data_IF_529231674988
#
_entry.id   IF_529231674988
#
_cell.length_a   1.000
_cell.length_b   1.000
_cell.length_c   1.000
_cell.angle_alpha   90.00
_cell.angle_beta   90.00
_cell.angle_gamma   90.00
#
_symmetry.space_group_name_H-M   'P 1'
#
loop_
_entity.id
_entity.type
_entity.pdbx_description
1 polymer ?
#
# COMPACT_ATOMS: atom_id res chain seq x y z
N UNK A 1 32.74 1.06 -5.06
CA UNK A 1 31.18 1.64 -4.85
C UNK A 1 30.81 2.28 -5.71
N UNK A 2 30.65 2.36 -6.89
CA UNK A 2 29.65 2.80 -7.77
C UNK A 2 28.86 1.28 -7.87
N UNK A 3 29.29 -0.11 -7.89
CA UNK A 3 28.27 -0.92 -8.43
C UNK A 3 27.54 -1.27 -7.37
N UNK A 4 27.61 -0.80 -5.85
CA UNK A 4 26.75 -1.08 -4.42
C UNK A 4 25.43 -0.39 -4.73
N UNK A 5 25.69 1.20 -4.90
CA UNK A 5 24.82 2.49 -5.26
C UNK A 5 23.60 1.93 -6.36
N UNK A 6 24.40 1.13 -7.26
CA UNK A 6 23.19 1.05 -8.54
C UNK A 6 22.54 -0.09 -8.13
N UNK A 7 22.93 -1.55 -7.62
CA UNK A 7 22.05 -2.59 -7.24
C UNK A 7 21.29 -2.28 -5.64
N UNK A 8 21.57 -1.26 -5.06
CA UNK A 8 20.74 -0.71 -3.93
C UNK A 8 19.61 0.07 -4.91
N UNK A 9 20.10 0.76 -5.66
CA UNK A 9 18.87 2.23 -5.91
C UNK A 9 17.76 1.16 -6.80
N UNK A 10 18.52 0.52 -7.70
CA UNK A 10 17.45 -0.19 -8.90
C UNK A 10 17.10 -1.72 -8.03
N UNK A 11 17.33 -1.89 -6.65
CA UNK A 11 16.28 -2.70 -6.27
C UNK A 11 15.26 -1.82 -5.23
N UNK A 12 15.39 -0.85 -4.98
CA UNK A 12 14.70 0.27 -4.21
C UNK A 12 13.77 0.68 -5.29
N UNK A 13 13.66 1.03 -6.39
CA UNK A 13 13.24 1.96 -7.65
C UNK A 13 12.17 0.52 -7.59
N UNK A 14 13.04 -0.88 -7.99
CA UNK A 14 11.54 -2.07 -8.64
C UNK A 14 10.86 -2.17 -7.17
N UNK A 15 11.22 -2.04 -6.11
CA UNK A 15 10.38 -2.39 -4.58
C UNK A 15 9.53 -1.80 -4.85
N UNK A 16 9.91 -0.24 -4.93
CA UNK A 16 8.42 0.73 -4.62
C UNK A 16 7.70 0.94 -6.39
N UNK A 17 8.80 0.32 -7.09
CA UNK A 17 7.35 0.29 -8.47
C UNK A 17 6.49 -0.75 -8.14
N UNK A 18 6.71 -1.74 -7.51
CA UNK A 18 6.07 -2.95 -7.40
C UNK A 18 5.01 -2.79 -6.56
N UNK A 19 5.39 -1.57 -5.23
CA UNK A 19 3.99 -1.21 -4.30
C UNK A 19 3.38 -0.35 -4.50
N UNK A 20 3.93 0.29 -5.70
CA UNK A 20 2.85 1.57 -6.13
C UNK A 20 1.59 0.54 -7.30
N UNK A 21 2.40 -0.54 -7.86
CA UNK A 21 1.21 -1.56 -8.90
C UNK A 21 0.48 -1.90 -8.13
N UNK A 22 0.63 -2.50 -6.75
CA UNK A 22 -0.37 -3.28 -5.86
C UNK A 22 -1.00 -2.11 -4.73
N UNK A 23 -0.41 -1.43 -4.42
CA UNK A 23 -1.46 -0.16 -4.26
C UNK A 23 -2.52 0.23 -5.61
N UNK A 24 -2.24 0.84 -6.57
CA UNK A 24 -3.07 0.95 -7.46
C UNK A 24 -4.07 -0.13 -7.77
N UNK A 25 -3.93 -1.00 -7.25
CA UNK A 25 -4.87 -2.29 -8.01
C UNK A 25 -5.66 -2.40 -6.87
N UNK A 26 -4.75 -2.00 -5.26
CA UNK A 26 -5.66 -2.09 -3.91
C UNK A 26 -6.93 -1.12 -4.27
N UNK A 27 -6.50 0.15 -4.23
CA UNK A 27 -7.44 1.45 -4.36
C UNK A 27 -7.88 1.30 -5.17
N UNK A 28 -8.18 0.92 -6.61
CA UNK A 28 -9.03 0.80 -7.98
C UNK A 28 -10.33 -0.17 -6.91
N UNK A 29 -9.95 -1.39 -6.51
CA UNK A 29 -11.21 -2.21 -6.21
C UNK A 29 -11.70 -1.66 -4.99
N UNK A 30 -11.06 -1.79 -4.11
CA UNK A 30 -11.41 -0.28 -2.96
C UNK A 30 -12.24 1.22 -3.35
N UNK A 31 -12.17 1.91 -3.98
CA UNK A 31 -12.92 2.70 -4.99
C UNK A 31 -14.10 2.64 -5.72
N UNK A 32 -13.90 1.23 -6.37
CA UNK A 32 -15.33 0.69 -6.84
C UNK A 32 -16.58 0.58 -5.41
N UNK A 33 -15.91 -0.35 -4.87
CA UNK A 33 -17.01 -0.95 -3.87
C UNK A 33 -17.14 0.33 -2.93
N UNK A 34 -16.84 1.89 -2.45
CA UNK A 34 -16.89 2.65 -2.34
C UNK A 34 -17.63 3.01 -2.56
N UNK A 35 -18.08 3.56 -4.16
CA UNK A 35 -18.91 4.15 -4.99
C UNK A 35 -20.42 3.68 -4.57
N UNK A 36 -20.55 2.57 -4.29
CA UNK A 36 -21.81 1.84 -3.36
C UNK A 36 -22.44 2.73 -2.63
N UNK A 37 -21.84 3.06 -1.44
CA UNK A 37 -21.99 3.85 -0.23
C UNK A 37 -22.30 5.34 -0.20
N UNK A 38 -21.82 5.98 -1.56
CA UNK A 38 -22.34 7.29 -1.87
C UNK A 38 -23.63 7.59 -2.20
N UNK A 39 -24.00 8.56 -1.44
CA UNK A 39 -25.15 9.55 -0.85
C UNK A 39 -25.15 11.07 -0.80
N UNK A 40 -26.50 11.52 -0.58
CA UNK A 40 -26.41 13.28 -0.63
C UNK A 40 -25.18 14.03 0.53
N UNK A 41 -25.17 12.74 1.57
CA UNK A 41 -24.30 13.73 2.62
C UNK A 41 -22.83 12.70 2.41
N UNK A 42 -22.77 11.41 1.65
CA UNK A 42 -21.07 11.53 1.72
C UNK A 42 -20.97 11.08 0.20
N UNK A 43 -20.10 12.61 -0.75
CA UNK A 43 -19.54 12.59 -1.79
C UNK A 43 -18.51 11.76 -2.43
N UNK A 44 -18.23 11.81 -3.73
CA UNK A 44 -17.30 10.65 -4.49
C UNK A 44 -16.16 11.36 -3.88
N UNK A 45 -15.73 12.56 -3.52
CA UNK A 45 -14.52 13.76 -2.99
C UNK A 45 -13.83 12.93 -1.26
N UNK A 46 -15.73 12.66 -0.23
CA UNK A 46 -15.50 12.13 1.09
C UNK A 46 -14.64 10.73 0.29
N UNK A 47 -15.23 10.08 -0.34
CA UNK A 47 -15.09 8.62 -0.98
C UNK A 47 -13.25 8.78 -1.10
N UNK A 48 -12.97 9.51 -1.95
CA UNK A 48 -11.48 9.26 -2.43
C UNK A 48 -10.40 9.84 -0.92
N UNK A 49 -11.02 10.89 -0.50
CA UNK A 49 -9.98 11.00 0.95
C UNK A 49 -9.78 10.19 1.43
N UNK A 50 -11.14 9.58 2.54
CA UNK A 50 -10.98 8.14 2.74
C UNK A 50 -10.38 6.92 2.35
N UNK A 51 -10.06 6.88 1.32
CA UNK A 51 -9.68 5.70 0.49
C UNK A 51 -7.83 6.30 1.14
N UNK A 52 -7.72 7.49 0.33
CA UNK A 52 -5.92 8.03 0.61
C UNK A 52 -5.84 7.91 2.04
N UNK A 53 -6.48 7.77 2.92
CA UNK A 53 -6.04 8.35 4.26
C UNK A 53 -5.94 6.96 4.81
N UNK A 54 -6.99 5.67 4.80
CA UNK A 54 -6.90 4.42 4.60
C UNK A 54 -5.68 3.59 3.87
N UNK A 55 -5.55 3.90 2.86
CA UNK A 55 -4.09 3.29 1.82
C UNK A 55 -3.40 2.48 2.40
N UNK A 56 -2.73 3.66 3.34
CA UNK A 56 -1.33 3.13 4.16
C UNK A 56 -1.31 1.94 4.98
N UNK A 57 -2.42 1.76 5.96
CA UNK A 57 -2.68 0.50 6.34
C UNK A 57 -3.24 -0.42 5.83
N UNK A 58 -3.69 -0.27 4.02
CA UNK A 58 -3.80 -1.88 3.57
C UNK A 58 -3.16 -1.87 3.06
N UNK A 59 -1.83 -1.59 2.30
CA UNK A 59 -0.34 -1.53 1.70
C UNK A 59 0.25 -2.22 2.72
N UNK A 60 0.49 -1.61 3.82
CA UNK A 60 1.02 -2.92 5.06
C UNK A 60 1.26 -4.15 4.63
N UNK A 61 -0.51 -4.55 4.29
CA UNK A 61 -0.21 -6.32 3.93
C UNK A 61 0.56 -6.74 2.66
N UNK A 62 0.75 -5.96 2.19
CA UNK A 62 1.24 -6.25 1.32
C UNK A 62 2.95 -5.95 0.69
N UNK A 63 3.69 -4.95 1.50
CA UNK A 63 4.73 -4.82 1.79
C UNK A 63 5.24 -6.17 1.53
N UNK A 64 5.63 -7.22 1.68
CA UNK A 64 6.32 -8.43 1.15
C UNK A 64 5.95 -8.63 -0.06
N UNK A 65 4.82 -8.67 -0.05
CA UNK A 65 3.98 -9.44 -1.57
C UNK A 65 5.05 -8.36 -2.56
N UNK A 66 5.30 -7.08 -2.52
CA UNK A 66 5.85 -5.98 -3.39
C UNK A 66 7.19 -6.43 -3.11
N UNK A 67 7.67 -6.46 -1.79
CA UNK A 67 9.35 -7.00 -1.98
C UNK A 67 9.76 -8.15 -3.17
N UNK A 68 8.68 -9.38 -2.64
CA UNK A 68 9.05 -10.32 -3.85
C UNK A 68 8.79 -9.89 -5.27
N UNK A 69 7.75 -9.33 -5.87
CA UNK A 69 7.73 -9.35 -6.87
C UNK A 69 8.44 -8.19 -7.49
N UNK A 70 9.05 -7.08 -6.78
CA UNK A 70 9.96 -6.26 -6.72
C UNK A 70 11.49 -7.18 -7.33
N UNK A 71 11.40 -7.98 -6.40
CA UNK A 71 13.27 -8.42 -6.05
C UNK A 71 12.79 -9.10 -7.59
N UNK A 72 12.15 -9.91 -7.78
CA UNK A 72 11.75 -10.96 -9.46
C UNK A 72 12.63 -10.30 -10.64
N UNK A 73 11.47 -8.83 -10.52
CA UNK A 73 11.52 -7.90 -11.43
C UNK A 73 12.76 -7.41 -11.54
N UNK A 74 13.65 -7.26 -10.81
CA UNK A 74 14.64 -6.63 -10.56
C UNK A 74 16.14 -7.73 -11.45
N UNK A 75 16.16 -9.08 -10.89
CA UNK A 75 16.73 -10.27 -11.81
C UNK A 75 16.26 -10.46 -13.28
N UNK A 76 15.46 -9.77 -13.81
CA UNK A 76 15.45 -9.85 -15.05
C UNK A 76 16.45 -8.88 -15.87
N UNK A 77 16.56 -7.68 -14.85
CA UNK A 77 17.86 -7.07 -15.73
C UNK A 77 19.16 -7.50 -15.75
N UNK A 78 19.63 -7.87 -17.45
CA UNK A 78 21.01 -7.85 -17.27
C UNK A 78 22.39 -7.42 -16.68
N UNK A 79 21.72 -5.79 -17.24
CA UNK A 79 22.95 -5.05 -16.17
C UNK A 79 23.05 -5.46 -14.90
N UNK A 80 22.17 -5.29 -13.96
CA UNK A 80 21.67 -5.56 -12.80
C UNK A 80 22.34 -6.97 -12.60
N UNK A 81 22.26 -8.40 -13.39
CA UNK A 81 23.07 -9.31 -12.96
C UNK A 81 24.15 -9.36 -13.15
N UNK A 82 24.96 -8.31 -14.49
CA UNK A 82 26.05 -8.03 -14.68
C UNK A 82 26.76 -7.86 -13.25
N UNK A 83 26.11 -6.63 -12.76
CA UNK A 83 26.52 -5.75 -11.72
C UNK A 83 27.06 -6.42 -9.99
N UNK A 84 25.58 -7.27 -10.10
CA UNK A 84 25.69 -8.28 -8.86
C UNK A 84 26.64 -9.30 -8.71
N UNK A 85 27.17 -9.99 -10.54
CA UNK A 85 27.95 -11.15 -10.70
C UNK A 85 29.23 -10.18 -10.52
N UNK A 86 29.82 -9.06 -10.74
CA UNK A 86 31.18 -8.52 -10.75
C UNK A 86 31.24 -7.88 -9.14
N UNK A 87 30.09 -7.53 -8.31
CA UNK A 87 30.10 -7.44 -6.80
C UNK A 87 30.62 -8.78 -5.87
N UNK A 88 29.64 -9.80 -6.13
CA UNK A 88 29.68 -11.31 -5.49
C UNK A 88 31.33 -11.96 -6.36
N UNK A 89 31.91 -11.45 -7.32
CA UNK A 89 33.22 -12.08 -7.45
C UNK A 89 34.28 -11.25 -6.47
N UNK A 90 33.87 -10.05 -6.02
CA UNK A 90 35.08 -9.37 -5.34
C UNK A 90 35.09 -9.70 -3.72
N UNK A 91 34.46 -11.45 -3.44
CA UNK A 91 34.95 -11.43 -2.10
C UNK A 91 33.82 -10.81 -1.05
N UNK A 92 32.68 -10.50 -1.72
CA UNK A 92 31.77 -9.80 -0.47
C UNK A 92 30.51 -11.13 0.34
N UNK A 93 30.79 -10.86 1.62
CA UNK A 93 29.89 -12.02 2.10
C UNK A 93 28.51 -12.14 2.01
N UNK A 94 27.52 -12.70 1.40
CA UNK A 94 26.17 -12.96 0.94
C UNK A 94 25.46 -12.61 1.99
N UNK A 95 25.45 -12.24 3.07
CA UNK A 95 24.84 -12.16 4.15
C UNK A 95 24.68 -10.35 4.05
N UNK A 96 26.12 -9.60 4.01
CA UNK A 96 26.04 -8.29 3.54
C UNK A 96 24.86 -7.91 2.23
N UNK A 97 24.80 -8.66 0.90
CA UNK A 97 24.24 -8.47 0.04
C UNK A 97 22.54 -8.59 0.86
N UNK A 98 22.24 -9.74 1.30
CA UNK A 98 20.86 -9.95 1.73
C UNK A 98 20.45 -9.01 2.45
N UNK A 99 21.05 -8.43 3.26
CA UNK A 99 21.08 -7.40 4.37
C UNK A 99 20.78 -6.25 3.23
N UNK A 100 21.49 -6.00 2.62
CA UNK A 100 20.88 -4.28 1.88
C UNK A 100 20.33 -4.37 1.07
N UNK A 101 19.68 -5.60 0.08
CA UNK A 101 18.63 -5.59 -0.63
C UNK A 101 17.36 -5.56 -0.03
N UNK A 102 17.44 -6.41 1.90
CA UNK A 102 16.02 -6.76 2.29
C UNK A 102 16.33 -5.37 3.20
N UNK A 103 17.31 -4.15 3.36
CA UNK A 103 17.01 -3.30 4.15
C UNK A 103 15.85 -2.25 4.50
N UNK A 104 15.76 -1.85 3.00
CA UNK A 104 14.36 -1.05 2.68
C UNK A 104 13.56 -1.31 3.23
N UNK A 105 12.79 -3.07 2.88
CA UNK A 105 11.82 -3.43 2.90
C UNK A 105 11.65 -3.93 4.82
N UNK A 106 12.63 -4.16 5.22
CA UNK A 106 12.07 -3.69 6.74
C UNK A 106 12.57 -2.71 7.52
N UNK A 107 12.78 -1.58 6.94
CA UNK A 107 12.85 -0.25 7.66
C UNK A 107 11.28 0.76 7.13
N UNK A 108 10.80 -0.12 5.84
CA UNK A 108 9.68 0.56 5.80
C UNK A 108 8.45 -0.30 6.22
N UNK A 109 8.36 -1.94 6.92
CA UNK A 109 7.96 -2.26 7.59
C UNK A 109 7.64 -1.69 9.16
N UNK A 110 9.14 -1.81 9.92
CA UNK A 110 9.09 -0.63 11.14
C UNK A 110 8.06 0.60 11.04
N UNK A 111 8.48 1.15 10.18
CA UNK A 111 8.02 3.09 9.96
C UNK A 111 6.54 2.99 9.52
N UNK A 112 6.36 1.58 8.87
CA UNK A 112 4.40 2.12 8.70
C UNK A 112 3.62 1.08 9.85
N UNK A 113 4.17 0.32 10.87
CA UNK A 113 3.86 -0.07 12.08
C UNK A 113 3.42 0.75 13.15
N UNK A 114 4.68 2.09 12.85
CA UNK A 114 4.50 2.89 14.34
C UNK A 114 4.33 4.13 14.31
N UNK A 115 4.38 4.81 13.05
CA UNK A 115 4.59 6.07 12.30
C UNK A 115 3.15 6.57 11.92
N UNK A 116 2.66 5.63 10.85
CA UNK A 116 1.54 6.17 10.14
C UNK A 116 0.16 5.68 10.35
N UNK A 117 -0.28 5.07 11.75
CA UNK A 117 -1.24 3.92 11.28
C UNK A 117 -2.75 4.57 12.13
N UNK A 118 -2.21 4.66 13.28
CA UNK A 118 -3.20 4.57 14.59
C UNK A 118 -3.65 5.77 14.67
N UNK A 119 -3.28 6.86 14.04
CA UNK A 119 -4.10 8.52 14.23
C UNK A 119 -5.51 8.66 12.80
N UNK A 120 -4.38 8.38 11.36
CA UNK A 120 -5.06 8.58 10.35
C UNK A 120 -6.08 8.02 10.16
N UNK A 121 -6.59 6.26 10.14
CA UNK A 121 -7.27 5.66 9.66
C UNK A 121 -8.16 5.98 10.83
N UNK A 122 -8.23 6.11 12.56
CA UNK A 122 -9.34 6.60 13.20
C UNK A 122 -10.17 7.61 12.98
N UNK A 123 -9.59 8.64 12.69
CA UNK A 123 -10.17 10.06 12.07
C UNK A 123 -11.09 9.76 10.97
N UNK A 124 -10.46 8.93 9.81
CA UNK A 124 -11.05 8.68 8.69
C UNK A 124 -12.35 7.81 8.96
N UNK A 125 -12.05 7.06 9.82
CA UNK A 125 -13.33 5.92 9.85
C UNK A 125 -14.52 6.49 10.93
N UNK A 126 -14.13 7.38 11.58
CA UNK A 126 -14.75 8.35 12.11
C UNK A 126 -16.05 8.98 11.63
N UNK A 127 -15.16 10.15 10.68
CA UNK A 127 -15.92 10.83 9.35
C UNK A 127 -16.67 10.32 8.58
N UNK A 128 -16.23 9.03 7.97
CA UNK A 128 -17.11 7.88 7.15
C UNK A 128 -18.30 7.62 7.85
N UNK A 129 -18.20 6.87 9.10
CA UNK A 129 -19.19 6.24 9.43
C UNK A 129 -20.19 7.48 10.29
N UNK A 130 -20.21 9.11 10.68
CA UNK A 130 -20.74 9.80 10.93
C UNK A 130 -21.68 10.06 9.44
N UNK A 131 -20.93 10.34 8.38
CA UNK A 131 -21.73 10.70 6.82
C UNK A 131 -22.86 9.83 6.86
N UNK A 132 -22.60 8.22 6.59
CA UNK A 132 -22.89 7.13 6.22
C UNK A 132 -23.88 7.25 7.15
N UNK A 133 -24.22 6.99 8.35
CA UNK A 133 -25.24 6.84 9.63
C UNK A 133 -26.01 7.49 9.22
N UNK A 134 -26.02 8.87 9.18
CA UNK A 134 -27.01 10.48 8.95
C UNK A 134 -27.61 9.88 8.02
N UNK A 135 -27.15 9.32 6.80
CA UNK A 135 -27.95 9.02 5.65
C UNK A 135 -29.18 7.95 6.15
N UNK A 136 -28.86 6.79 7.00
CA UNK A 136 -29.83 5.82 7.44
C UNK A 136 -30.81 6.06 8.20
N UNK A 137 -30.53 7.31 9.00
CA UNK A 137 -31.83 7.70 9.89
C UNK A 137 -32.45 8.81 9.02
N UNK A 138 -32.55 8.93 7.91
CA UNK A 138 -33.37 9.98 7.31
C UNK A 138 -34.04 9.04 6.09
N UNK A 139 -34.32 7.92 6.41
CA UNK A 139 -35.58 6.85 5.49
C UNK A 139 -36.46 7.18 6.72
N UNK A 140 -37.91 7.55 5.86
CA UNK A 140 -39.05 7.56 6.70
C UNK A 140 -39.25 6.09 6.71
N UNK A 141 -39.50 5.99 7.79
CA UNK A 141 -39.90 4.50 8.20
C UNK A 141 -41.63 4.31 7.51
N UNK A 142 -41.14 3.89 6.02
CA UNK A 142 -42.62 3.31 5.78
C UNK A 142 -42.75 1.80 5.41
N UNK A 143 -41.87 0.98 6.86
CA UNK A 143 -42.15 -0.74 6.81
C UNK A 143 -42.80 -1.14 8.26
N UNK A 144 -44.63 -0.12 8.57
CA UNK A 144 -45.38 -0.20 9.50
C UNK A 144 -46.73 -0.25 8.84
N UNK A 145 -46.75 -0.19 8.09
CA UNK A 145 -48.52 -0.83 7.55
C UNK A 145 -48.76 -2.32 6.46
N UNK A 146 -48.03 -3.25 6.61
CA UNK A 146 -48.84 -4.28 5.77
C UNK A 146 -48.72 -5.70 6.90
N UNK A 147 -48.92 -5.32 8.12
CA UNK A 147 -49.78 -6.37 9.09
C UNK A 147 -51.15 -5.89 9.76
N UNK A 148 -52.07 -6.27 9.04
CA UNK A 148 -53.50 -6.07 9.71
C UNK A 148 -54.29 -6.31 8.57
#
# INVERSE_FOLDING_TARGET
>A
MKAYNYIFKKSMLSFLGALVIIAAIDFSFNFFSEIEDINNNYTYLDALLYLLATEPYRIRGFIYLAAVVGFLAVFVDANFLRAFNTVRQAGLSKTKYAFMIFAPVVLLSIASYEFIIPELTKNASEVRKSKVSSSTDNLPVIIEIQER
#
